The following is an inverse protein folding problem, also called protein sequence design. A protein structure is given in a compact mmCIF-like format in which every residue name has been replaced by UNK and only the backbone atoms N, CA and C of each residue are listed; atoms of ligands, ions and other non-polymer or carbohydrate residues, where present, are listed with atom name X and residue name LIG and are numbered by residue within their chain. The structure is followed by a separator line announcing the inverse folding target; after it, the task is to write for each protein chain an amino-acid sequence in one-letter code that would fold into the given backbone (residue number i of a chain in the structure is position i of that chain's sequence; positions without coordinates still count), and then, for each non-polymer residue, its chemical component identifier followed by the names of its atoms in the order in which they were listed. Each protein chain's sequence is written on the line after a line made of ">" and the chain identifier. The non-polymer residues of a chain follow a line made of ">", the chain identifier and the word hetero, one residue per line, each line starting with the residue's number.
data_IF_500706959672
#
_entry.id   IF_500706959672
#
_cell.length_a   1.000
_cell.length_b   1.000
_cell.length_c   1.000
_cell.angle_alpha   90.00
_cell.angle_beta   90.00
_cell.angle_gamma   90.00
#
_symmetry.space_group_name_H-M   'P 1'
#
loop_
_entity.id
_entity.type
_entity.pdbx_description
1 polymer ?
#
# COMPACT_ATOMS: atom_id res chain seq x y z
N UNK A 1 -20.85 -5.90 5.72
CA UNK A 1 -19.95 -5.81 5.17
C UNK A 1 -18.54 -6.71 5.09
N UNK A 2 -18.29 -7.87 3.84
CA UNK A 2 -17.71 -8.38 3.81
C UNK A 2 -16.48 -8.15 2.67
N UNK A 3 -15.51 -8.90 2.37
CA UNK A 3 -14.32 -8.82 1.48
C UNK A 3 -15.17 -8.36 0.01
N UNK A 4 -15.80 -9.22 -0.28
CA UNK A 4 -16.45 -9.55 -1.52
C UNK A 4 -17.79 -9.48 -1.56
N UNK A 5 -18.08 -9.17 -0.85
CA UNK A 5 -19.78 -9.12 -1.27
C UNK A 5 -20.58 -10.14 -0.65
N UNK A 6 -20.26 -11.44 -0.82
CA UNK A 6 -21.14 -12.48 -1.18
C UNK A 6 -21.52 -13.24 -0.14
N UNK A 7 -20.85 -13.36 1.62
CA UNK A 7 -20.94 -13.84 2.62
C UNK A 7 -22.09 -13.02 2.87
N UNK A 8 -21.90 -11.09 3.04
CA UNK A 8 -22.63 -9.95 3.23
C UNK A 8 -23.82 -10.02 2.59
N UNK A 9 -23.99 -10.81 1.16
CA UNK A 9 -25.86 -10.79 0.87
C UNK A 9 -26.24 -11.49 1.40
N UNK A 10 -25.88 -12.92 2.19
CA UNK A 10 -26.48 -14.00 2.89
C UNK A 10 -26.95 -13.51 4.06
N UNK A 11 -25.95 -12.80 4.91
CA UNK A 11 -25.97 -12.00 6.49
C UNK A 11 -27.43 -11.12 5.97
N UNK A 12 -27.23 -10.24 4.89
CA UNK A 12 -28.35 -8.86 4.71
C UNK A 12 -29.29 -9.95 4.31
N UNK A 13 -29.79 -10.72 3.94
CA UNK A 13 -31.40 -11.45 3.86
C UNK A 13 -31.65 -12.00 4.93
N UNK A 14 -31.06 -12.81 6.27
CA UNK A 14 -31.20 -13.38 7.48
C UNK A 14 -31.80 -11.71 8.37
N UNK A 15 -30.52 -10.61 8.10
CA UNK A 15 -30.80 -9.44 8.93
C UNK A 15 -32.83 -9.01 8.70
N UNK A 16 -32.88 -8.90 7.15
CA UNK A 16 -34.35 -8.39 6.35
C UNK A 16 -35.58 -9.11 7.16
N UNK A 17 -35.39 -10.47 6.85
CA UNK A 17 -36.11 -11.23 7.42
C UNK A 17 -36.70 -11.19 8.96
N UNK A 18 -35.49 -10.78 9.98
CA UNK A 18 -35.68 -10.26 11.08
C UNK A 18 -36.59 -8.98 11.34
N UNK A 19 -36.65 -8.21 10.57
CA UNK A 19 -37.00 -7.13 10.40
C UNK A 19 -36.00 -6.12 10.77
N UNK A 20 -34.94 -5.87 10.43
CA UNK A 20 -33.87 -5.24 10.62
C UNK A 20 -33.98 -4.52 8.76
N UNK A 21 -33.13 -3.13 8.46
CA UNK A 21 -33.16 -2.53 7.32
C UNK A 21 -31.82 -2.60 6.92
N UNK A 22 -31.31 -4.06 7.03
CA UNK A 22 -29.88 -4.38 6.25
C UNK A 22 -29.92 -3.98 4.56
N UNK A 23 -28.68 -3.17 4.12
CA UNK A 23 -28.09 -2.97 2.52
C UNK A 23 -26.73 -4.01 2.53
N UNK A 24 -26.77 -4.46 1.14
CA UNK A 24 -25.40 -5.17 0.68
C UNK A 24 -24.70 -3.92 -0.34
N UNK A 25 -23.19 -3.82 -0.35
CA UNK A 25 -22.52 -3.39 -0.94
C UNK A 25 -22.45 -4.50 -2.00
N UNK A 26 -22.31 -4.20 -3.02
CA UNK A 26 -21.63 -4.83 -4.43
C UNK A 26 -20.85 -5.22 -4.57
N UNK A 27 -19.47 -6.29 -4.42
CA UNK A 27 -18.20 -6.45 -4.31
C UNK A 27 -17.53 -6.13 -3.00
N UNK A 28 -18.44 -6.14 -2.21
CA UNK A 28 -17.81 -5.58 -0.92
C UNK A 28 -17.09 -4.49 -0.24
N UNK A 29 -16.43 -4.53 0.55
CA UNK A 29 -15.26 -3.86 1.27
C UNK A 29 -14.46 -3.75 0.05
N UNK A 30 -14.26 -4.50 -1.06
CA UNK A 30 -13.34 -3.93 -2.12
C UNK A 30 -13.88 -3.18 -2.90
N UNK A 31 -14.68 -3.10 -3.40
CA UNK A 31 -15.76 -2.42 -4.34
C UNK A 31 -16.09 -0.92 -3.67
N UNK A 32 -16.25 -0.52 -2.37
CA UNK A 32 -16.44 0.61 -1.52
C UNK A 32 -15.24 0.95 -1.64
N UNK A 33 -13.93 0.62 -1.38
CA UNK A 33 -12.42 1.31 -0.96
C UNK A 33 -12.47 1.75 -2.30
N UNK A 34 -12.55 1.00 -3.29
CA UNK A 34 -12.38 1.41 -5.25
C UNK A 34 -13.26 3.05 -5.16
N UNK A 35 -14.52 2.68 -5.20
CA UNK A 35 -15.53 4.03 -5.38
C UNK A 35 -15.18 5.00 -4.40
N UNK A 36 -14.34 4.90 -3.00
CA UNK A 36 -14.29 5.98 -2.26
C UNK A 36 -12.67 6.29 -3.12
N UNK A 37 -11.57 5.68 -2.84
CA UNK A 37 -10.83 6.66 -3.92
C UNK A 37 -11.08 7.20 -4.84
N UNK A 38 -11.74 6.46 -5.84
CA UNK A 38 -11.77 7.52 -6.89
C UNK A 38 -12.27 8.64 -6.93
N UNK A 39 -13.31 8.92 -5.71
CA UNK A 39 -14.19 10.29 -5.40
C UNK A 39 -13.29 10.89 -4.95
N UNK A 40 -11.96 10.60 -4.21
CA UNK A 40 -11.04 11.43 -3.51
C UNK A 40 -9.85 11.92 -4.39
N UNK A 41 -10.20 11.90 -5.71
CA UNK A 41 -9.01 11.97 -6.67
C UNK A 41 -9.23 13.04 -7.77
N UNK A 42 -9.30 14.23 -7.40
CA UNK A 42 -8.93 15.45 -8.32
C UNK A 42 -7.36 15.62 -8.05
N UNK A 43 -6.69 15.97 -8.99
CA UNK A 43 -5.04 16.20 -9.00
C UNK A 43 -4.85 17.65 -7.74
N UNK A 44 -5.84 18.26 -7.69
CA UNK A 44 -5.24 19.37 -6.74
C UNK A 44 -5.83 18.78 -5.09
N UNK A 45 -6.70 17.79 -4.97
CA UNK A 45 -6.52 17.50 -3.91
C UNK A 45 -5.74 16.08 -3.38
N UNK A 46 -4.79 15.78 -4.69
CA UNK A 46 -3.96 14.68 -4.43
C UNK A 46 -2.75 15.26 -3.20
N UNK A 47 -2.37 16.31 -4.13
CA UNK A 47 -1.43 16.78 -3.30
C UNK A 47 -1.21 17.90 -2.04
N UNK A 48 -2.37 17.96 -2.15
CA UNK A 48 -3.05 18.62 -0.25
C UNK A 48 -3.25 17.14 0.31
N UNK A 49 -3.83 15.80 0.62
CA UNK A 49 -3.70 14.41 0.70
C UNK A 49 -2.37 14.33 0.84
N UNK A 50 -1.24 14.55 -0.13
CA UNK A 50 -0.03 13.85 0.55
C UNK A 50 0.50 14.73 1.45
N UNK A 51 0.41 15.85 1.35
CA UNK A 51 1.04 17.12 2.58
C UNK A 51 0.34 16.73 3.59
N UNK A 52 -0.91 16.23 4.03
CA UNK A 52 -1.56 15.87 4.94
C UNK A 52 -1.27 14.40 5.91
N UNK A 53 -0.72 14.10 4.97
CA UNK A 53 -0.26 12.82 5.44
C UNK A 53 1.47 12.62 5.59
N UNK A 54 2.10 13.37 5.13
CA UNK A 54 3.22 13.90 5.26
C UNK A 54 3.26 14.53 7.15
N UNK A 55 2.69 15.63 7.07
CA UNK A 55 2.45 16.16 8.21
C UNK A 55 1.94 15.28 9.65
N UNK A 56 0.66 14.39 9.20
CA UNK A 56 0.26 13.75 10.14
C UNK A 56 1.36 12.62 10.41
N UNK A 57 2.61 12.18 9.91
CA UNK A 57 3.52 11.19 10.24
C UNK A 57 4.49 12.11 11.31
N UNK A 58 5.09 13.00 10.81
CA UNK A 58 5.89 13.97 11.87
C UNK A 58 5.30 14.16 13.24
N UNK A 59 3.95 14.80 12.81
CA UNK A 59 3.46 15.88 13.92
C UNK A 59 2.48 14.84 14.82
N UNK A 60 1.30 13.54 14.33
CA UNK A 60 0.50 12.97 14.95
C UNK A 60 1.34 11.76 15.68
N UNK A 61 1.88 11.26 14.54
CA UNK A 61 2.24 10.09 14.69
C UNK A 61 4.24 10.07 15.46
N UNK A 62 4.32 11.14 15.26
CA UNK A 62 5.91 11.31 16.02
C UNK A 62 6.39 10.08 17.19
N UNK A 63 5.77 10.22 17.99
CA UNK A 63 6.02 9.84 19.51
C UNK A 63 5.75 7.86 19.14
N UNK A 64 4.74 7.23 17.84
CA UNK A 64 4.13 5.99 17.84
C UNK A 64 5.15 5.54 16.54
N UNK A 65 5.51 6.55 15.93
CA UNK A 65 5.90 5.85 14.09
C UNK A 65 7.52 6.74 14.43
N UNK A 66 7.03 8.16 14.10
CA UNK A 66 8.43 8.76 13.67
C UNK A 66 9.77 8.76 14.11
N UNK A 67 9.47 8.77 15.41
CA UNK A 67 10.41 8.60 16.36
C UNK A 67 11.33 7.51 16.89
N UNK A 68 10.60 6.23 16.82
CA UNK A 68 11.08 4.95 17.02
C UNK A 68 12.19 4.73 15.83
N UNK A 69 11.16 4.84 14.19
CA UNK A 69 11.85 4.82 12.95
C UNK A 69 13.27 5.81 12.95
N UNK A 70 13.33 6.65 13.10
CA UNK A 70 14.17 7.30 13.07
C UNK A 70 15.57 7.28 14.09
N UNK A 71 15.32 6.99 15.10
CA UNK A 71 16.28 6.37 16.39
C UNK A 71 16.91 4.96 16.06
N UNK A 72 16.05 4.26 15.15
CA UNK A 72 16.47 3.03 14.69
C UNK A 72 17.52 3.26 13.42
N UNK A 73 17.06 4.10 12.50
CA UNK A 73 18.29 4.54 11.60
C UNK A 73 19.42 4.88 12.01
N UNK A 74 19.54 5.48 13.21
CA UNK A 74 20.50 6.40 13.87
C UNK A 74 21.46 5.14 14.51
N UNK A 75 20.29 5.09 15.32
CA UNK A 75 21.18 4.07 16.48
C UNK A 75 21.90 2.72 15.96
N UNK A 76 21.37 2.08 14.88
CA UNK A 76 21.82 0.81 13.78
C UNK A 76 22.67 1.46 13.10
N UNK A 77 22.93 2.83 12.63
CA UNK A 77 23.41 3.46 11.38
C UNK A 77 23.13 2.42 9.50
N UNK A 78 21.53 2.34 9.61
CA UNK A 78 21.26 1.61 8.39
C UNK A 78 21.17 2.59 6.88
N UNK A 79 21.61 3.92 7.28
CA UNK A 79 21.92 4.50 6.37
C UNK A 79 22.95 5.16 6.44
N UNK A 80 24.17 5.56 5.12
CA UNK A 80 25.01 6.34 5.44
C UNK A 80 25.33 7.39 3.87
N UNK A 81 26.34 8.29 3.92
CA UNK A 81 26.14 8.80 3.08
C UNK A 81 26.17 8.75 1.72
N UNK A 82 25.90 8.67 0.93
CA UNK A 82 26.24 8.55 -0.83
C UNK A 82 25.46 6.87 -0.75
N UNK A 83 24.83 6.48 -0.05
CA UNK A 83 23.89 4.70 -0.03
C UNK A 83 22.89 4.81 -0.85
N UNK A 84 22.59 3.79 -2.02
CA UNK A 84 21.61 3.62 -3.13
C UNK A 84 20.73 2.45 -2.32
N UNK A 85 19.35 3.24 -2.43
CA UNK A 85 18.57 2.31 -1.17
C UNK A 85 17.08 2.19 -1.97
N UNK A 86 16.93 0.82 -2.41
CA UNK A 86 15.93 0.35 -2.73
C UNK A 86 14.57 -0.11 -1.86
N UNK A 87 13.42 0.92 -2.06
CA UNK A 87 12.32 0.31 -1.18
C UNK A 87 11.38 -0.48 -1.60
N UNK A 88 11.13 -1.83 -1.20
CA UNK A 88 10.38 -2.75 -2.22
C UNK A 88 8.92 -2.42 -1.92
N UNK A 89 7.81 -2.17 -2.81
CA UNK A 89 6.51 -1.93 -2.83
C UNK A 89 5.75 -2.83 -2.78
N UNK A 90 5.21 -3.98 -1.66
CA UNK A 90 4.21 -4.71 -1.90
C UNK A 90 2.67 -4.65 -2.76
N UNK A 91 2.70 -3.21 -2.40
CA UNK A 91 1.61 -2.70 -2.23
C UNK A 91 0.20 -2.89 -1.07
N UNK A 92 1.32 -3.16 0.29
CA UNK A 92 0.41 -3.61 1.34
C UNK A 92 0.81 -2.16 2.36
N UNK A 93 0.36 -2.20 3.53
CA UNK A 93 -0.14 -0.32 4.11
C UNK A 93 1.80 -0.51 4.58
N UNK A 94 1.99 -1.27 5.07
CA UNK A 94 3.38 -1.58 5.90
C UNK A 94 4.38 -1.00 4.53
N UNK A 95 4.71 -1.74 3.50
CA UNK A 95 5.44 -0.97 2.56
C UNK A 95 4.96 0.30 1.99
N UNK A 96 4.05 0.80 1.94
CA UNK A 96 3.49 2.18 1.60
C UNK A 96 4.42 3.24 2.76
N UNK A 97 3.80 2.89 4.14
CA UNK A 97 4.33 3.46 5.24
C UNK A 97 5.93 3.69 5.42
N UNK A 98 6.60 2.58 4.88
CA UNK A 98 8.02 2.89 4.81
C UNK A 98 8.67 3.41 3.80
N UNK A 99 7.70 3.25 2.33
CA UNK A 99 8.43 4.40 1.66
C UNK A 99 7.95 5.76 2.08
N UNK A 100 7.02 6.09 2.63
CA UNK A 100 6.88 7.71 2.65
C UNK A 100 7.75 7.56 3.96
N UNK A 101 7.86 7.06 5.07
CA UNK A 101 9.03 7.14 5.88
C UNK A 101 10.08 7.50 5.55
N UNK A 102 10.76 6.37 4.68
CA UNK A 102 12.07 6.97 3.98
C UNK A 102 12.30 8.30 3.22
N UNK A 103 11.39 8.74 2.18
CA UNK A 103 11.28 10.29 1.73
C UNK A 103 11.15 11.21 2.58
N UNK A 104 10.39 10.92 3.52
CA UNK A 104 10.63 12.05 4.86
C UNK A 104 11.92 12.27 5.59
N UNK A 105 12.91 10.91 5.87
CA UNK A 105 14.34 11.03 5.80
C UNK A 105 15.22 11.56 4.88
N UNK A 106 14.68 11.20 3.43
CA UNK A 106 15.46 11.89 2.67
C UNK A 106 14.97 13.15 2.12
N UNK A 107 14.26 13.78 2.88
CA UNK A 107 13.81 15.44 2.26
C UNK A 107 14.30 15.89 3.69
N UNK A 108 14.64 15.31 4.88
CA UNK A 108 14.90 16.41 6.11
C UNK A 108 16.24 15.54 7.12
N UNK A 109 16.71 14.46 6.53
CA UNK A 109 17.67 13.97 6.77
C UNK A 109 19.31 14.69 6.88
N UNK A 110 20.04 14.17 7.43
CA UNK A 110 21.45 14.52 7.82
C UNK A 110 22.60 14.11 6.78
N UNK A 111 21.96 13.20 6.37
CA UNK A 111 23.02 11.97 5.07
C UNK A 111 22.22 12.27 3.74
N UNK A 112 22.63 12.43 2.55
CA UNK A 112 22.49 12.28 1.29
C UNK A 112 22.58 11.23 0.53
N UNK A 113 21.63 10.41 0.07
CA UNK A 113 21.39 9.33 -0.44
C UNK A 113 20.54 9.10 -1.62
N UNK A 114 20.39 8.26 -2.66
CA UNK A 114 19.48 8.02 -3.36
C UNK A 114 18.34 6.70 -2.89
N UNK A 115 17.33 7.14 -3.79
CA UNK A 115 16.11 6.48 -3.14
C UNK A 115 15.21 5.75 -4.56
N UNK A 116 14.96 4.59 -4.48
CA UNK A 116 13.79 4.04 -5.29
C UNK A 116 12.83 3.20 -5.00
N UNK A 117 11.83 3.23 -5.59
CA UNK A 117 10.85 2.70 -4.99
C UNK A 117 10.53 1.67 -6.14
N UNK A 118 10.70 0.41 -5.74
CA UNK A 118 10.77 -0.65 -6.72
C UNK A 118 9.41 -1.44 -6.50
N UNK A 119 8.42 -1.71 -7.43
CA UNK A 119 7.32 -2.43 -7.52
C UNK A 119 7.65 -3.73 -8.52
N UNK A 120 7.66 -4.45 -8.11
CA UNK A 120 7.92 -6.59 -8.54
C UNK A 120 5.89 -6.45 -8.95
N UNK A 121 6.23 -6.43 -10.56
CA UNK A 121 4.37 -7.06 -10.94
C UNK A 121 4.33 -8.26 -11.30
N UNK A 122 4.17 -9.17 -10.42
CA UNK A 122 4.06 -10.99 -10.50
C UNK A 122 2.72 -11.23 -11.98
N UNK A 123 2.52 -10.55 -12.32
CA UNK A 123 0.90 -10.37 -12.98
C UNK A 123 -0.17 -10.00 -11.84
N UNK A 124 -0.15 -9.02 -11.48
CA UNK A 124 -1.19 -8.55 -10.62
C UNK A 124 -2.52 -8.49 -11.78
N UNK A 125 -3.38 -9.04 -11.49
CA UNK A 125 -4.93 -8.76 -11.73
C UNK A 125 -5.03 -7.09 -11.84
N UNK A 126 -5.79 -6.25 -13.54
CA UNK A 126 -5.85 -5.00 -13.34
C UNK A 126 -6.32 -4.12 -12.17
N UNK A 127 -7.20 -4.73 -11.27
CA UNK A 127 -7.95 -3.92 -10.06
C UNK A 127 -6.90 -3.68 -9.17
N UNK A 128 -6.16 -5.06 -8.88
CA UNK A 128 -5.38 -4.85 -7.86
C UNK A 128 -3.97 -4.06 -8.35
N UNK A 129 -3.57 -3.80 -9.70
CA UNK A 129 -2.71 -3.47 -10.06
C UNK A 129 -3.02 -1.73 -10.10
N UNK A 130 -3.96 -1.37 -10.21
CA UNK A 130 -4.64 0.26 -10.24
C UNK A 130 -4.46 0.45 -8.91
N UNK A 131 -4.64 0.09 -7.64
CA UNK A 131 -5.33 0.17 -6.35
C UNK A 131 -3.70 0.82 -6.18
N UNK A 132 -2.66 -0.33 -6.25
CA UNK A 132 -1.24 -0.03 -6.11
C UNK A 132 -0.70 1.37 -6.53
N UNK A 133 -1.20 1.56 -8.12
CA UNK A 133 -1.02 2.67 -8.52
C UNK A 133 -1.56 3.83 -8.27
N UNK A 134 -2.55 3.83 -7.50
CA UNK A 134 -3.34 5.17 -7.05
C UNK A 134 -3.24 5.08 -5.51
N UNK A 135 -2.74 4.61 -4.85
CA UNK A 135 -2.09 4.73 -3.67
C UNK A 135 -0.84 4.99 -3.53
N UNK A 136 -0.06 4.88 -4.15
CA UNK A 136 1.10 5.01 -4.70
C UNK A 136 0.93 7.05 -5.15
N UNK A 137 0.05 7.00 -5.61
CA UNK A 137 -0.52 8.46 -6.42
C UNK A 137 -0.65 9.08 -5.51
N UNK A 138 -1.41 8.86 -4.27
CA UNK A 138 -2.38 9.56 -3.18
C UNK A 138 -0.90 9.76 -2.08
N UNK A 139 0.05 9.41 -1.91
CA UNK A 139 1.18 9.03 -1.37
C UNK A 139 2.70 9.82 -1.44
N UNK A 140 2.48 10.02 -3.00
CA UNK A 140 3.18 10.65 -4.19
C UNK A 140 5.04 10.16 -4.11
N UNK A 141 4.47 8.76 -4.30
CA UNK A 141 5.44 7.77 -4.10
C UNK A 141 6.16 7.17 -5.55
N UNK A 142 6.48 7.79 -6.37
CA UNK A 142 7.02 7.48 -7.89
C UNK A 142 7.76 6.23 -8.12
N UNK A 143 6.58 4.98 -8.18
CA UNK A 143 7.18 4.01 -8.72
C UNK A 143 8.11 3.50 -9.76
N UNK A 144 8.81 2.98 -9.84
CA UNK A 144 9.70 1.94 -10.79
C UNK A 144 8.97 0.82 -10.83
N UNK A 145 8.61 0.57 -11.75
CA UNK A 145 7.81 -1.05 -12.01
C UNK A 145 9.13 -2.23 -12.73
N UNK A 146 9.05 -3.27 -12.23
CA UNK A 146 9.73 -4.37 -12.88
C UNK A 146 8.44 -5.45 -13.07
N UNK A 147 8.53 -5.66 -13.99
CA UNK A 147 7.10 -6.90 -14.66
C UNK A 147 7.50 -7.90 -14.64
N UNK A 148 7.36 -8.70 -14.44
CA UNK A 148 7.55 -10.41 -14.32
C UNK A 148 6.29 -11.46 -14.49
N UNK A 149 6.53 -12.47 -15.02
CA UNK A 149 5.53 -13.79 -15.32
C UNK A 149 5.41 -14.53 -14.17
N UNK A 150 5.92 -14.45 -12.86
CA UNK A 150 5.92 -15.56 -12.09
C UNK A 150 4.04 -15.56 -11.33
N UNK A 151 3.32 -15.06 -11.57
CA UNK A 151 1.81 -15.82 -11.17
C UNK A 151 2.07 -16.86 -12.32
N UNK A 152 2.02 -16.76 -13.62
CA UNK A 152 1.38 -17.56 -15.03
C UNK A 152 2.81 -19.13 -14.82
N UNK A 153 3.66 -18.84 -14.20
CA UNK A 153 4.86 -19.83 -13.97
C UNK A 153 3.84 -20.83 -12.68
N UNK A 154 3.72 -20.20 -11.64
CA UNK A 154 3.39 -20.52 -10.31
C UNK A 154 2.14 -21.10 -10.80
N UNK A 155 0.92 -20.63 -11.37
CA UNK A 155 -0.29 -21.02 -11.44
C UNK A 155 -0.31 -22.42 -12.26
N UNK A 156 0.63 -22.84 -12.60
CA UNK A 156 0.59 -24.51 -13.01
C UNK A 156 1.14 -25.78 -12.30
N UNK A 157 1.67 -25.46 -10.27
CA UNK A 157 2.19 -25.88 -9.56
C UNK A 157 1.42 -26.46 -8.51
N UNK A 158 1.26 -27.42 -8.19
CA UNK A 158 0.32 -27.88 -7.01
C UNK A 158 0.97 -28.28 -5.68
N UNK A 159 2.35 -28.44 -5.94
CA UNK A 159 3.21 -28.21 -4.65
C UNK A 159 4.23 -27.13 -4.21
N UNK A 160 3.56 -26.36 -2.89
CA UNK A 160 4.30 -25.53 -2.42
C UNK A 160 4.57 -24.31 -3.26
N UNK A 161 3.57 -23.79 -4.14
CA UNK A 161 3.87 -22.16 -4.71
C UNK A 161 4.47 -21.01 -4.04
N UNK A 162 4.06 -20.83 -2.90
CA UNK A 162 4.41 -20.00 -2.15
C UNK A 162 6.58 -19.36 -1.89
N UNK A 163 6.63 -21.08 -2.16
CA UNK A 163 7.66 -21.40 -2.12
C UNK A 163 8.99 -20.97 -3.38
N UNK A 164 8.44 -21.48 -4.61
CA UNK A 164 9.25 -21.30 -5.61
C UNK A 164 8.76 -19.40 -6.18
N UNK A 165 7.50 -18.93 -5.56
CA UNK A 165 7.68 -17.29 -6.36
C UNK A 165 8.34 -16.70 -5.57
N UNK A 166 8.71 -17.06 -3.95
CA UNK A 166 9.50 -16.50 -3.45
C UNK A 166 11.15 -17.18 -3.88
N UNK A 167 11.84 -17.77 -4.46
CA UNK A 167 12.71 -18.07 -5.41
C UNK A 167 13.23 -17.31 -6.54
N UNK A 168 11.61 -17.09 -7.25
CA UNK A 168 12.12 -16.28 -8.90
C UNK A 168 12.45 -15.09 -8.27
#
# INVERSE_FOLDING_TARGET
>A
LCHTGEQSKEAVKILNEDGYNASNIDGGYRSWLRLSLERMVSEASVTERTKEIERSLIKKFRKSIWRPFTKAIRDYQLIQDGDRIAVCISGGKDSMLLAKLMQEIQKHGPVSFELVFLVMNPGYNADNWKIIQNNARILGIPLTVFETEIFDVVAGIDKNPCYLCARM
#
